data_IF_805176057456
#
_entry.id   IF_805176057456
#
_cell.length_a   1.000
_cell.length_b   1.000
_cell.length_c   1.000
_cell.angle_alpha   90.00
_cell.angle_beta   90.00
_cell.angle_gamma   90.00
#
_symmetry.space_group_name_H-M   'P 1'
#
loop_
_entity.id
_entity.type
_entity.pdbx_description
1 polymer ?
#
# COMPACT_ATOMS: atom_id res chain seq x y z
N UNK A 1 13.90 17.49 -3.44
CA UNK A 1 13.60 16.34 -4.30
C UNK A 1 13.15 17.16 -5.33
N UNK A 2 13.91 16.97 -6.71
CA UNK A 2 13.26 17.58 -7.95
C UNK A 2 12.89 16.80 -8.98
N UNK A 3 12.77 15.64 -8.88
CA UNK A 3 12.35 14.51 -9.82
C UNK A 3 10.66 14.71 -10.02
N UNK A 4 10.45 14.80 -11.01
CA UNK A 4 9.03 14.61 -11.53
C UNK A 4 9.10 13.71 -12.60
N UNK A 5 7.66 12.09 -11.62
CA UNK A 5 8.04 11.51 -12.46
C UNK A 5 7.05 9.82 -11.45
N UNK A 6 7.22 8.94 -12.06
CA UNK A 6 7.02 7.85 -11.19
C UNK A 6 7.91 7.00 -10.61
N UNK A 7 8.58 7.06 -9.43
CA UNK A 7 9.07 6.44 -8.45
C UNK A 7 8.20 5.08 -7.58
N UNK A 8 7.42 4.03 -8.26
CA UNK A 8 6.84 3.79 -7.27
C UNK A 8 7.38 1.89 -8.03
N UNK A 9 7.28 0.44 -7.19
CA UNK A 9 7.92 -0.27 -7.29
C UNK A 9 6.49 -1.42 -6.42
N UNK A 10 6.32 -2.32 -7.19
CA UNK A 10 4.80 -3.43 -7.06
C UNK A 10 5.23 -4.56 -5.73
N UNK A 11 5.11 -4.37 -4.74
CA UNK A 11 5.27 -5.58 -3.47
C UNK A 11 3.67 -6.33 -3.26
N UNK A 12 4.12 -7.83 -3.45
CA UNK A 12 3.18 -9.04 -3.69
C UNK A 12 3.30 -9.95 -1.99
N UNK A 13 2.21 -9.36 -1.20
CA UNK A 13 2.40 -10.28 -0.01
C UNK A 13 1.36 -11.58 -0.25
N UNK A 14 1.69 -12.82 0.09
CA UNK A 14 0.56 -13.92 0.05
C UNK A 14 0.76 -14.59 1.40
N UNK A 15 -0.54 -15.10 1.42
CA UNK A 15 -1.22 -15.30 3.23
C UNK A 15 -2.27 -16.14 3.01
N UNK A 16 -1.90 -17.15 3.84
CA UNK A 16 -3.41 -18.69 3.63
C UNK A 16 -4.30 -17.42 4.51
N UNK A 17 -5.95 -17.65 3.66
CA UNK A 17 -7.17 -16.86 4.69
C UNK A 17 -7.01 -17.22 5.89
N UNK A 18 -6.76 -18.89 6.31
CA UNK A 18 -7.42 -19.50 7.08
C UNK A 18 -6.10 -18.92 8.51
N UNK A 19 -5.17 -18.88 8.17
CA UNK A 19 -3.80 -18.22 8.78
C UNK A 19 -4.04 -16.42 9.85
N UNK A 20 -4.85 -15.93 8.27
CA UNK A 20 -5.11 -14.51 8.51
C UNK A 20 -6.81 -14.22 9.39
N UNK A 21 -7.48 -15.27 9.68
CA UNK A 21 -8.21 -15.27 10.31
C UNK A 21 -8.34 -16.19 11.44
N UNK A 22 -6.91 -16.41 11.99
CA UNK A 22 -6.84 -16.81 13.26
C UNK A 22 -6.53 -16.09 14.59
N UNK A 23 -6.34 -16.95 15.16
CA UNK A 23 -5.90 -15.64 16.27
C UNK A 23 -4.82 -14.98 16.29
N UNK A 24 -3.70 -15.77 16.13
CA UNK A 24 -2.71 -14.61 15.66
C UNK A 24 -2.39 -14.06 14.09
N UNK A 25 -3.18 -13.89 13.40
CA UNK A 25 -3.69 -13.49 12.01
C UNK A 25 -3.11 -12.30 11.79
N UNK A 26 -2.97 -11.36 12.69
CA UNK A 26 -2.58 -9.56 12.38
C UNK A 26 -1.00 -9.95 12.68
N UNK A 27 -0.20 -10.94 13.70
CA UNK A 27 1.00 -11.35 13.76
C UNK A 27 1.28 -11.76 12.71
N UNK A 28 0.89 -12.62 12.00
CA UNK A 28 1.52 -13.56 10.98
C UNK A 28 1.06 -12.65 9.76
N UNK A 29 0.31 -11.82 9.11
CA UNK A 29 0.11 -10.83 8.22
C UNK A 29 1.53 -9.93 8.24
N UNK A 30 1.51 -9.28 9.53
CA UNK A 30 2.61 -7.98 9.73
C UNK A 30 4.13 -8.83 10.14
N UNK A 31 4.09 -10.48 10.01
CA UNK A 31 5.44 -10.82 9.61
C UNK A 31 5.61 -11.08 8.40
N UNK A 32 4.35 -11.49 7.58
CA UNK A 32 4.74 -11.46 5.80
C UNK A 32 5.08 -10.63 5.34
N UNK A 33 4.22 -9.26 5.14
CA UNK A 33 4.46 -7.67 5.27
C UNK A 33 6.37 -7.39 5.17
N UNK A 34 6.77 -7.07 6.31
CA UNK A 34 7.44 -6.98 7.19
C UNK A 34 8.80 -7.93 6.23
N UNK A 35 9.19 -9.17 6.27
CA UNK A 35 9.42 -10.09 5.50
C UNK A 35 10.26 -9.35 4.49
N UNK A 36 8.86 -9.31 3.52
CA UNK A 36 8.60 -8.87 2.14
C UNK A 36 9.51 -7.36 1.76
N UNK A 37 9.00 -6.22 2.58
CA UNK A 37 9.71 -5.52 2.75
C UNK A 37 11.36 -5.34 3.05
N UNK A 38 11.74 -6.02 4.07
CA UNK A 38 12.85 -6.88 3.89
C UNK A 38 13.72 -6.93 2.82
N UNK A 39 13.17 -8.14 2.01
CA UNK A 39 13.54 -8.79 0.60
C UNK A 39 13.98 -7.52 -0.33
N UNK A 40 12.93 -6.53 -0.97
CA UNK A 40 13.26 -5.38 -0.88
C UNK A 40 14.53 -4.60 -1.40
N UNK A 41 14.89 -4.89 -0.18
CA UNK A 41 16.01 -4.02 0.20
C UNK A 41 17.44 -4.62 -0.70
N UNK A 42 17.12 -5.56 -1.12
CA UNK A 42 18.21 -6.57 -1.71
C UNK A 42 18.29 -6.16 -3.10
N UNK A 43 16.93 -5.38 -3.89
CA UNK A 43 16.51 -5.45 -5.48
C UNK A 43 15.54 -4.87 -5.49
N UNK A 44 15.19 -3.54 -5.69
CA UNK A 44 13.50 -2.84 -5.38
C UNK A 44 12.99 -3.76 -6.42
N UNK A 45 13.71 -3.75 -8.23
CA UNK A 45 13.02 -3.81 -9.04
C UNK A 45 13.05 -5.14 -9.82
N UNK A 46 13.35 -6.16 -8.93
CA UNK A 46 13.64 -7.54 -8.82
C UNK A 46 12.53 -8.24 -9.42
N UNK A 47 12.20 -8.54 -10.73
CA UNK A 47 10.95 -9.47 -11.15
C UNK A 47 10.15 -8.56 -11.68
N UNK A 48 10.56 -7.26 -11.93
CA UNK A 48 9.46 -5.87 -12.79
C UNK A 48 9.14 -6.64 -14.11
N UNK A 49 9.51 -7.17 -14.80
CA UNK A 49 9.33 -7.32 -16.03
C UNK A 49 7.87 -8.49 -15.90
N UNK A 50 7.57 -9.11 -14.47
CA UNK A 50 6.68 -10.11 -14.36
C UNK A 50 5.62 -8.97 -13.21
N UNK A 51 5.19 -8.28 -12.90
CA UNK A 51 4.59 -7.64 -12.18
C UNK A 51 3.32 -7.48 -12.73
N UNK A 52 2.96 -6.97 -13.88
CA UNK A 52 1.77 -6.49 -14.81
C UNK A 52 0.92 -7.62 -14.84
N UNK A 53 2.26 -8.85 -15.09
CA UNK A 53 1.34 -10.32 -15.40
C UNK A 53 0.76 -10.64 -13.95
N UNK A 54 1.66 -10.80 -12.84
CA UNK A 54 0.87 -11.09 -11.80
C UNK A 54 -0.11 -10.37 -11.18
N UNK A 55 0.09 -8.73 -11.30
CA UNK A 55 -0.97 -7.72 -10.98
C UNK A 55 -2.27 -8.54 -11.41
N UNK A 56 -2.34 -8.44 -13.10
CA UNK A 56 -3.75 -9.32 -14.12
C UNK A 56 -4.31 -10.53 -13.16
N UNK A 57 -3.02 -11.77 -12.92
CA UNK A 57 -3.07 -13.13 -12.46
C UNK A 57 -4.08 -12.63 -11.02
N UNK A 58 -3.91 -12.17 -10.13
CA UNK A 58 -4.25 -11.78 -8.63
C UNK A 58 -5.68 -10.56 -8.40
N UNK A 59 -5.77 -10.59 -9.68
CA UNK A 59 -7.04 -9.15 -9.77
C UNK A 59 -8.53 -9.68 -10.39
N UNK A 60 -7.64 -11.14 -11.05
CA UNK A 60 -8.69 -11.83 -11.59
C UNK A 60 -9.10 -13.45 -10.16
N UNK A 61 -8.62 -13.70 -10.03
CA UNK A 61 -8.90 -14.10 -8.25
C UNK A 61 -9.58 -13.74 -7.20
N UNK A 62 -9.97 -12.40 -7.57
CA UNK A 62 -10.68 -11.75 -6.85
C UNK A 62 -10.45 -11.73 -5.26
N UNK A 63 -8.69 -11.68 -4.69
CA UNK A 63 -8.47 -12.17 -3.30
C UNK A 63 -7.05 -11.44 -3.23
N UNK A 64 -7.10 -10.08 -4.08
CA UNK A 64 -6.26 -9.06 -3.71
C UNK A 64 -6.81 -7.97 -2.91
N UNK A 65 -5.96 -7.56 -1.65
CA UNK A 65 -6.73 -5.78 -1.32
C UNK A 65 -4.95 -5.34 -1.43
N UNK A 66 -5.63 -4.23 -1.36
CA UNK A 66 -4.54 -3.22 -1.86
C UNK A 66 -4.64 -2.04 -0.99
N UNK A 67 -3.40 -1.00 -0.77
CA UNK A 67 -3.43 -0.10 -0.38
C UNK A 67 -2.71 1.15 -1.30
N UNK A 68 -3.91 2.12 -1.13
CA UNK A 68 -3.21 3.41 -1.24
C UNK A 68 -3.30 4.26 -0.51
N UNK A 69 -2.04 5.23 -0.63
CA UNK A 69 -1.46 6.59 -0.14
C UNK A 69 -0.42 5.68 0.89
N UNK A 70 0.30 6.69 1.44
CA UNK A 70 1.35 6.45 2.27
C UNK A 70 1.37 7.78 3.39
N UNK A 71 1.74 7.26 4.65
CA UNK A 71 1.79 8.22 5.58
C UNK A 71 2.96 9.35 5.43
N UNK A 72 3.95 9.32 4.91
CA UNK A 72 4.92 10.22 3.82
C UNK A 72 4.73 11.13 3.45
N UNK A 73 3.67 10.85 2.52
CA UNK A 73 3.18 11.94 1.81
C UNK A 73 2.30 13.21 2.51
N UNK A 74 2.02 13.16 3.48
CA UNK A 74 2.18 14.34 4.63
C UNK A 74 0.97 15.21 3.72
N UNK A 75 -0.02 14.62 3.42
CA UNK A 75 -1.55 15.52 2.44
C UNK A 75 -1.97 16.19 3.94
N UNK A 76 -2.11 16.03 5.22
CA UNK A 76 -2.44 17.56 6.01
C UNK A 76 -1.65 18.74 6.23
N UNK A 77 -0.38 18.49 5.64
CA UNK A 77 0.20 19.44 5.10
C UNK A 77 0.42 20.59 4.47
N UNK A 78 -0.64 19.99 4.04
CA UNK A 78 -0.84 20.87 3.03
C UNK A 78 -1.80 22.43 3.14
N UNK A 79 -1.40 23.79 3.06
CA UNK A 79 -1.79 24.88 3.10
C UNK A 79 -1.99 25.78 2.06
N UNK A 80 -3.02 25.82 1.73
CA UNK A 80 -3.04 27.01 0.52
C UNK A 80 -3.23 28.07 1.09
N UNK A 81 -3.09 28.72 2.22
CA UNK A 81 -3.02 30.21 3.14
C UNK A 81 -4.42 29.98 4.12
N UNK A 82 -5.65 28.71 4.15
CA UNK A 82 -6.65 28.87 5.13
C UNK A 82 -6.48 28.14 5.94
N UNK A 83 -5.51 27.96 6.23
CA UNK A 83 -5.04 26.56 7.39
C UNK A 83 -5.03 25.26 6.80
N UNK A 84 -4.44 24.06 7.57
CA UNK A 84 -4.55 22.76 7.17
C UNK A 84 -5.96 22.33 6.88
N UNK A 85 -5.82 20.80 6.34
CA UNK A 85 -6.94 20.25 5.58
C UNK A 85 -7.65 19.58 7.04
N UNK A 86 -8.90 19.77 7.59
CA UNK A 86 -9.97 19.21 8.16
C UNK A 86 -9.62 17.75 7.88
N UNK A 87 -9.96 17.63 6.75
CA UNK A 87 -10.43 16.26 6.01
C UNK A 87 -9.41 16.05 5.02
N UNK A 88 -8.68 14.65 4.18
CA UNK A 88 -8.57 14.44 3.65
C UNK A 88 -9.24 12.83 2.57
N UNK A 89 -9.61 12.45 1.86
CA UNK A 89 -10.26 10.79 1.36
C UNK A 89 -9.87 11.00 -0.10
N UNK A 90 -9.71 9.62 -0.28
CA UNK A 90 -8.90 8.95 -1.60
C UNK A 90 -9.95 8.20 -2.39
N UNK A 91 -10.64 8.76 -3.04
CA UNK A 91 -12.26 8.79 -3.59
C UNK A 91 -12.41 7.85 -4.62
N UNK A 92 -10.93 6.89 -5.05
CA UNK A 92 -10.99 6.04 -6.02
C UNK A 92 -10.50 5.00 -5.55
N UNK A 93 -10.38 4.22 -4.45
CA UNK A 93 -10.53 3.17 -3.86
C UNK A 93 -11.70 2.26 -3.46
N UNK A 94 -13.06 2.79 -3.98
CA UNK A 94 -14.30 2.56 -4.05
C UNK A 94 -14.35 0.89 -4.80
N UNK A 95 -13.77 1.08 -5.60
CA UNK A 95 -13.55 -0.05 -6.76
C UNK A 95 -11.95 -1.05 -6.47
N UNK A 96 -12.84 -1.64 -6.07
CA UNK A 96 -12.00 -3.25 -5.66
C UNK A 96 -10.99 -3.83 -4.48
N UNK A 97 -11.64 -3.44 -3.21
CA UNK A 97 -10.69 -3.96 -2.05
C UNK A 97 -9.23 -3.66 -1.72
N UNK A 98 -9.45 -1.99 -2.20
CA UNK A 98 -8.46 -1.26 -1.86
C UNK A 98 -8.95 -0.26 -0.35
N UNK A 99 -7.82 0.10 0.60
CA UNK A 99 -7.91 1.09 1.31
C UNK A 99 -6.91 2.13 1.33
N UNK A 100 -7.15 3.34 2.12
CA UNK A 100 -6.61 4.01 1.78
C UNK A 100 -6.01 4.56 3.07
N UNK A 101 -4.66 4.85 3.62
CA UNK A 101 -3.45 4.76 4.25
C UNK A 101 -3.04 6.44 3.96
N UNK A 102 -3.23 6.87 5.30
CA UNK A 102 -2.15 8.48 5.26
C UNK A 102 -2.12 8.77 6.95
N UNK A 103 -1.17 9.28 7.19
CA UNK A 103 -0.72 10.09 8.77
C UNK A 103 -2.51 11.14 8.95
N UNK A 104 -2.15 10.85 9.86
CA UNK A 104 -3.09 11.27 11.00
C UNK A 104 -3.04 12.39 10.93
N UNK A 105 -4.35 13.57 11.21
CA UNK A 105 -3.72 15.35 11.84
C UNK A 105 -3.78 15.01 12.81
N UNK A 106 -2.37 15.95 12.79
CA UNK A 106 -2.09 16.52 14.24
C UNK A 106 -3.30 17.25 15.11
N UNK A 107 -3.64 17.40 16.34
CA UNK A 107 -4.94 18.35 16.92
C UNK A 107 -4.02 19.42 16.97
#
# INVERSE_FOLDING_TARGET
MTYFGNCLALCFVSAKRAELVGENGVFAAAKAIGRKVKELESGVLRGAEKWMSKWKELGEEGRLVSVAGSPKLLVYDTDFGWGRPKKSEVVHVEVSGTFSLAECRDD
#
